data_IF_595945678861
#
_entry.id   IF_595945678861
#
_cell.length_a   1.000
_cell.length_b   1.000
_cell.length_c   1.000
_cell.angle_alpha   90.00
_cell.angle_beta   90.00
_cell.angle_gamma   90.00
#
_symmetry.space_group_name_H-M   'P 1'
#
loop_
_entity.id
_entity.type
_entity.pdbx_description
1 polymer ?
#
# COMPACT_ATOMS: atom_id res chain seq x y z
N UNK A 1 24.96 -36.46 69.88
CA UNK A 1 26.01 -34.96 70.22
C UNK A 1 27.04 -35.12 69.00
N UNK A 2 26.67 -34.70 67.81
CA UNK A 2 27.65 -34.11 66.40
C UNK A 2 27.72 -32.85 65.86
N UNK A 3 27.38 -31.79 66.27
CA UNK A 3 27.18 -30.94 65.42
C UNK A 3 27.67 -31.21 63.87
N UNK A 4 26.98 -31.13 63.04
CA UNK A 4 27.49 -30.78 61.76
C UNK A 4 27.54 -29.40 60.99
N UNK A 5 28.57 -28.64 60.74
CA UNK A 5 29.35 -27.62 60.33
C UNK A 5 28.43 -27.20 58.80
N UNK A 6 28.06 -26.54 58.60
CA UNK A 6 27.41 -26.19 57.16
C UNK A 6 28.33 -24.94 56.88
N UNK A 7 29.05 -25.31 55.66
CA UNK A 7 29.84 -24.45 55.24
C UNK A 7 29.09 -23.56 54.17
N UNK A 8 29.10 -22.30 54.07
CA UNK A 8 28.59 -21.20 52.43
C UNK A 8 29.69 -21.37 52.19
N UNK A 9 29.80 -21.92 50.60
CA UNK A 9 30.28 -21.30 49.43
C UNK A 9 29.70 -19.93 49.25
N UNK A 10 30.28 -19.09 48.97
CA UNK A 10 30.22 -17.81 48.19
C UNK A 10 30.85 -17.89 46.74
N UNK A 11 29.40 -18.23 45.87
CA UNK A 11 29.87 -18.08 44.27
C UNK A 11 29.84 -16.58 44.07
N UNK A 12 31.16 -15.81 43.94
CA UNK A 12 31.31 -15.20 42.87
C UNK A 12 30.87 -14.79 41.75
N UNK A 13 29.74 -14.12 41.02
CA UNK A 13 29.32 -13.99 39.51
C UNK A 13 30.44 -13.17 39.22
N UNK A 14 30.99 -13.49 37.79
CA UNK A 14 31.73 -12.21 36.84
C UNK A 14 30.43 -11.47 36.50
N UNK A 15 30.74 -10.00 36.92
CA UNK A 15 30.04 -9.19 36.20
C UNK A 15 30.53 -8.81 34.77
N UNK A 16 29.65 -9.44 33.89
CA UNK A 16 29.37 -9.44 32.66
C UNK A 16 29.34 -8.02 32.12
N UNK A 17 30.22 -7.23 31.99
CA UNK A 17 30.47 -5.91 31.40
C UNK A 17 29.98 -5.93 30.07
N UNK A 18 28.59 -5.57 30.02
CA UNK A 18 27.55 -5.85 28.71
C UNK A 18 28.47 -4.34 28.17
N UNK A 19 29.44 -4.53 26.92
CA UNK A 19 29.58 -3.78 26.33
C UNK A 19 28.51 -3.70 25.02
N UNK A 20 27.45 -2.47 25.36
CA UNK A 20 26.83 -1.78 24.54
C UNK A 20 27.29 -1.36 23.81
N UNK A 21 27.45 -1.82 22.65
CA UNK A 21 28.34 -0.85 21.49
C UNK A 21 27.04 0.07 21.06
N UNK A 22 26.28 1.24 21.83
CA UNK A 22 25.52 1.97 21.23
C UNK A 22 26.23 2.50 19.68
N UNK A 23 25.59 1.69 18.89
CA UNK A 23 25.52 2.71 17.18
C UNK A 23 25.00 3.99 17.57
N UNK A 24 25.60 4.73 18.86
CA UNK A 24 24.41 6.08 18.85
C UNK A 24 25.01 6.43 17.02
N UNK A 25 24.01 6.68 16.07
CA UNK A 25 23.71 7.48 15.30
C UNK A 25 23.91 8.80 16.10
N UNK A 26 24.71 9.56 15.82
CA UNK A 26 25.34 11.01 15.73
C UNK A 26 23.88 11.38 14.91
N UNK A 27 22.88 11.89 15.52
CA UNK A 27 22.18 13.05 14.76
C UNK A 27 23.19 14.20 14.70
N UNK A 28 24.05 14.04 13.82
CA UNK A 28 24.72 15.32 13.33
C UNK A 28 23.55 15.90 12.56
N UNK A 29 22.97 17.32 13.18
CA UNK A 29 22.01 17.90 12.39
C UNK A 29 22.13 18.03 10.90
N UNK A 30 21.70 17.43 9.52
CA UNK A 30 21.76 17.19 8.95
C UNK A 30 21.79 18.66 7.98
N UNK A 31 22.38 19.40 7.56
CA UNK A 31 22.18 20.72 6.97
C UNK A 31 21.12 20.81 6.18
N UNK A 32 20.40 21.98 6.35
CA UNK A 32 19.27 22.26 5.34
C UNK A 32 19.54 21.86 4.27
N UNK A 33 18.63 21.08 3.15
CA UNK A 33 18.25 20.68 1.98
C UNK A 33 17.33 21.74 1.32
N UNK A 34 17.58 22.40 0.77
CA UNK A 34 16.79 23.24 -0.52
C UNK A 34 16.60 22.25 -1.59
N UNK A 35 15.43 22.04 -2.30
CA UNK A 35 14.91 21.36 -3.56
C UNK A 35 13.89 22.66 -4.94
N UNK A 36 15.09 22.61 -5.35
CA UNK A 36 14.83 24.11 -6.23
C UNK A 36 14.04 23.41 -7.96
N UNK A 37 12.88 23.53 -8.52
CA UNK A 37 13.12 22.97 -9.62
C UNK A 37 12.11 23.94 -10.59
N UNK A 38 11.92 23.50 -11.39
CA UNK A 38 10.74 24.38 -12.32
C UNK A 38 9.10 24.23 -11.81
N UNK A 39 8.89 23.61 -11.15
CA UNK A 39 7.75 23.33 -10.63
C UNK A 39 7.44 22.61 -9.79
N UNK A 40 6.39 23.27 -9.10
CA UNK A 40 5.65 22.63 -7.98
C UNK A 40 4.52 22.14 -7.90
N UNK A 41 3.85 21.40 -7.63
CA UNK A 41 2.34 20.52 -7.41
C UNK A 41 1.66 21.59 -6.30
N UNK A 42 1.14 21.81 -6.36
CA UNK A 42 -0.39 22.55 -4.98
C UNK A 42 -1.40 21.69 -5.26
N UNK A 43 -0.96 20.12 -4.30
CA UNK A 43 -2.17 18.94 -4.28
C UNK A 43 -3.79 19.62 -3.95
N UNK A 44 -3.58 20.75 -2.98
CA UNK A 44 -4.92 20.74 -2.49
C UNK A 44 -5.66 21.35 -3.67
N UNK A 45 -5.03 22.51 -3.77
CA UNK A 45 -5.52 23.50 -5.35
C UNK A 45 -6.16 22.88 -6.18
N UNK A 46 -5.23 21.98 -7.06
CA UNK A 46 -5.34 21.58 -7.88
C UNK A 46 -4.53 22.11 -9.25
N UNK A 47 -3.03 22.35 -8.62
CA UNK A 47 -2.63 23.24 -9.59
C UNK A 47 -0.77 23.42 -9.57
N UNK A 48 -0.49 23.84 -10.81
CA UNK A 48 1.10 24.17 -10.71
C UNK A 48 1.27 25.42 -10.37
N UNK A 49 2.36 25.40 -9.46
CA UNK A 49 3.39 26.86 -9.22
C UNK A 49 4.81 26.74 -9.65
N UNK A 50 5.32 28.31 -10.08
CA UNK A 50 6.58 28.11 -10.81
C UNK A 50 6.76 29.60 -10.36
N UNK A 51 8.17 29.20 -10.32
CA UNK A 51 9.03 27.95 -9.61
C UNK A 51 8.65 26.97 -8.72
N UNK A 52 9.55 25.92 -8.37
CA UNK A 52 8.99 25.08 -7.09
C UNK A 52 10.26 25.48 -6.21
N UNK A 53 10.48 25.99 -4.89
CA UNK A 53 11.25 25.63 -3.96
C UNK A 53 10.18 24.61 -2.66
N UNK A 54 11.27 23.37 -2.07
CA UNK A 54 10.79 23.13 -0.83
C UNK A 54 11.98 23.31 0.12
N UNK A 55 12.38 23.41 1.72
CA UNK A 55 13.05 23.93 2.36
C UNK A 55 12.80 22.58 3.34
N UNK A 56 14.05 21.76 3.65
CA UNK A 56 13.60 20.60 4.29
C UNK A 56 14.93 20.21 5.19
N UNK A 57 14.60 20.27 6.33
CA UNK A 57 14.98 19.97 7.61
C UNK A 57 15.19 18.81 8.54
N UNK A 58 15.95 18.43 8.98
CA UNK A 58 15.44 17.07 10.02
C UNK A 58 14.40 16.35 9.78
N UNK A 59 14.90 15.93 8.13
CA UNK A 59 13.48 15.00 7.67
C UNK A 59 12.11 15.23 7.16
N UNK A 60 12.02 16.49 7.78
CA UNK A 60 10.46 17.43 7.43
C UNK A 60 10.59 18.73 6.35
N UNK A 61 9.19 18.81 5.77
CA UNK A 61 9.31 19.97 5.07
C UNK A 61 9.17 21.30 6.32
N UNK A 62 9.89 22.45 5.79
CA UNK A 62 9.68 23.18 6.80
C UNK A 62 9.23 24.61 5.85
N UNK A 63 9.47 24.54 4.72
CA UNK A 63 8.49 25.88 3.97
C UNK A 63 8.63 25.34 2.81
N UNK A 64 7.86 25.14 1.70
CA UNK A 64 7.01 25.10 0.57
C UNK A 64 6.65 26.19 -0.44
N UNK A 65 6.80 26.27 -1.48
CA UNK A 65 6.34 27.24 -2.78
C UNK A 65 6.95 28.01 -3.75
N UNK A 66 6.68 28.90 -4.00
CA UNK A 66 7.53 29.82 -5.30
C UNK A 66 9.02 30.49 -4.67
N UNK A 67 9.45 30.39 -3.44
CA UNK A 67 10.72 30.94 -2.89
C UNK A 67 10.75 30.45 -1.18
N UNK A 68 11.47 30.19 -0.62
CA UNK A 68 11.72 29.11 0.77
C UNK A 68 13.08 30.10 1.17
N UNK A 69 13.11 30.34 2.91
CA UNK A 69 13.71 30.84 2.90
C UNK A 69 15.62 29.84 2.73
N UNK A 70 16.57 30.71 2.78
CA UNK A 70 17.92 30.26 2.53
C UNK A 70 19.08 29.89 3.57
N UNK A 71 18.62 29.02 4.70
CA UNK A 71 19.41 29.10 6.00
C UNK A 71 21.13 28.81 5.51
N UNK A 72 21.80 29.50 6.51
CA UNK A 72 23.33 29.70 6.17
C UNK A 72 23.78 28.25 6.28
N UNK A 73 24.41 27.27 5.31
CA UNK A 73 25.03 26.34 5.30
C UNK A 73 24.02 25.27 4.62
N UNK A 74 22.54 25.66 3.52
CA UNK A 74 22.08 24.83 3.19
C UNK A 74 22.20 24.08 1.55
N UNK A 75 22.61 23.07 1.51
CA UNK A 75 22.16 22.50 0.54
C UNK A 75 21.60 22.59 -0.73
N UNK A 76 21.79 23.70 -1.68
CA UNK A 76 20.85 23.79 -2.24
C UNK A 76 21.40 22.30 -3.91
N UNK A 77 20.09 21.65 -4.05
CA UNK A 77 19.54 20.84 -5.24
C UNK A 77 19.07 21.03 -6.17
N UNK A 78 19.47 21.45 -7.23
CA UNK A 78 18.83 22.54 -8.30
C UNK A 78 18.30 20.83 -9.10
N UNK A 79 17.25 20.67 -9.47
CA UNK A 79 16.09 19.75 -10.41
C UNK A 79 15.53 20.01 -11.54
N UNK A 80 16.17 20.93 -11.99
CA UNK A 80 15.78 21.70 -13.65
C UNK A 80 14.13 22.00 -13.87
N UNK A 81 13.83 21.99 -14.96
CA UNK A 81 12.55 21.89 -15.74
C UNK A 81 11.79 20.36 -15.31
N UNK A 82 11.64 20.20 -14.21
CA UNK A 82 10.74 19.16 -12.96
C UNK A 82 9.80 19.35 -12.27
N UNK A 83 8.40 19.06 -12.00
CA UNK A 83 8.13 19.15 -11.28
C UNK A 83 8.22 18.55 -9.69
N UNK A 84 8.27 19.56 -8.45
CA UNK A 84 8.02 18.82 -7.32
C UNK A 84 6.75 18.49 -6.93
N UNK A 85 6.51 17.15 -6.22
CA UNK A 85 5.22 16.82 -5.78
C UNK A 85 5.73 15.60 -4.76
N UNK A 86 4.37 15.54 -3.48
CA UNK A 86 4.77 14.60 -2.18
C UNK A 86 4.89 13.29 -2.92
N UNK A 87 5.27 12.35 -2.38
CA UNK A 87 5.76 11.12 -2.76
C UNK A 87 4.65 10.24 -3.11
N UNK A 88 4.32 9.22 -4.29
CA UNK A 88 3.43 8.69 -4.64
C UNK A 88 2.90 7.61 -3.57
N UNK A 89 1.91 7.27 -3.33
CA UNK A 89 1.12 6.10 -2.21
C UNK A 89 0.24 5.50 -3.10
N UNK A 90 0.41 4.19 -2.99
CA UNK A 90 -0.02 3.14 -3.46
C UNK A 90 -0.78 2.58 -2.37
N UNK A 91 -2.30 1.96 -2.38
CA UNK A 91 -2.73 1.55 -0.96
C UNK A 91 -3.06 0.38 -1.01
N UNK A 92 -2.86 -0.79 -2.14
CA UNK A 92 -3.09 -1.72 -2.42
C UNK A 92 -1.35 -2.65 -3.50
N UNK A 93 -0.85 -3.21 -2.82
CA UNK A 93 0.32 -3.38 -3.22
C UNK A 93 0.31 -4.88 -2.41
N UNK A 94 1.27 -5.97 -2.80
CA UNK A 94 1.24 -7.29 -2.79
C UNK A 94 2.96 -7.43 -2.79
N UNK A 95 4.05 -7.31 -1.77
CA UNK A 95 5.05 -6.95 -1.81
C UNK A 95 5.88 -8.60 -1.99
N UNK A 96 5.31 -9.53 -1.73
CA UNK A 96 5.75 -11.08 -1.57
C UNK A 96 5.44 -11.54 -2.91
N UNK A 97 4.46 -10.87 -3.79
CA UNK A 97 4.65 -11.57 -5.26
C UNK A 97 5.47 -10.44 -6.35
N UNK A 98 5.78 -11.91 -7.24
CA UNK A 98 6.16 -11.05 -8.59
C UNK A 98 5.58 -11.70 -9.88
N UNK A 99 6.19 -11.58 -10.99
CA UNK A 99 5.36 -11.42 -12.31
C UNK A 99 5.87 -13.46 -12.39
N UNK A 100 4.51 -14.04 -12.56
CA UNK A 100 4.53 -15.59 -12.82
C UNK A 100 3.66 -16.02 -12.31
N UNK A 101 3.08 -17.20 -11.97
CA UNK A 101 1.72 -18.39 -11.92
C UNK A 101 2.12 -17.60 -10.51
N UNK A 102 1.16 -16.96 -9.98
CA UNK A 102 0.47 -16.70 -8.43
C UNK A 102 0.30 -17.74 -7.43
N UNK A 103 -0.04 -18.26 -7.74
CA UNK A 103 -0.52 -20.10 -7.37
C UNK A 103 0.82 -20.97 -6.71
N UNK A 104 1.83 -20.67 -8.05
CA UNK A 104 2.76 -21.18 -7.95
C UNK A 104 4.19 -21.37 -7.30
N UNK A 105 4.20 -19.57 -6.76
CA UNK A 105 5.26 -18.77 -6.11
C UNK A 105 4.85 -19.69 -4.57
N UNK A 106 3.60 -19.82 -3.45
CA UNK A 106 3.35 -20.05 -2.41
C UNK A 106 3.94 -21.45 -2.31
N UNK A 107 3.45 -22.18 -3.89
CA UNK A 107 4.22 -23.97 -3.31
C UNK A 107 5.64 -23.90 -3.64
N UNK A 108 6.06 -23.59 -4.69
CA UNK A 108 7.55 -23.20 -5.46
C UNK A 108 8.77 -22.83 -4.49
N UNK A 109 8.61 -21.58 -3.37
CA UNK A 109 9.46 -20.82 -3.06
C UNK A 109 9.28 -20.80 -1.52
N UNK A 110 10.29 -20.66 -1.08
CA UNK A 110 10.66 -20.41 0.27
C UNK A 110 10.01 -19.23 1.10
N UNK A 111 9.49 -19.23 2.44
CA UNK A 111 9.35 -17.85 2.89
C UNK A 111 10.31 -16.88 2.65
N UNK A 112 12.32 -17.45 3.16
CA UNK A 112 13.20 -16.63 3.70
C UNK A 112 13.36 -16.23 1.75
N UNK A 113 13.28 -16.96 0.69
CA UNK A 113 13.51 -16.61 -0.39
C UNK A 113 12.35 -15.12 -1.01
N UNK A 114 11.02 -15.63 -0.87
CA UNK A 114 10.12 -14.89 -0.69
C UNK A 114 10.46 -13.34 -0.18
N UNK A 115 11.21 -13.90 1.05
CA UNK A 115 11.21 -12.23 1.85
C UNK A 115 12.60 -11.26 1.36
N UNK A 116 13.10 -12.29 1.10
CA UNK A 116 14.29 -11.63 -0.10
C UNK A 116 13.91 -10.49 -0.98
N UNK A 117 12.93 -11.01 -1.65
CA UNK A 117 12.50 -10.60 -3.02
C UNK A 117 11.14 -9.60 -2.87
N UNK A 118 10.51 -9.61 -1.58
CA UNK A 118 9.95 -8.74 -1.39
C UNK A 118 10.72 -7.15 -0.81
N UNK A 119 11.80 -7.62 -0.44
CA UNK A 119 12.90 -6.22 -0.14
C UNK A 119 13.44 -5.95 -1.61
N UNK A 120 13.75 -6.79 -2.85
CA UNK A 120 13.84 -5.70 -3.89
C UNK A 120 12.79 -5.34 -4.43
N UNK A 121 11.31 -5.94 -4.32
CA UNK A 121 10.05 -4.60 -4.36
C UNK A 121 9.97 -3.78 -3.93
N UNK A 122 10.19 -3.70 -2.88
CA UNK A 122 10.21 -2.34 -1.88
C UNK A 122 11.08 -1.49 -2.61
N UNK A 123 12.01 -1.70 -2.87
CA UNK A 123 13.65 -1.36 -3.36
C UNK A 123 12.81 -0.35 -4.76
N UNK A 124 12.47 -1.07 -5.42
CA UNK A 124 12.00 -0.79 -6.88
C UNK A 124 10.56 0.26 -6.60
N UNK A 125 9.67 -0.13 -5.97
CA UNK A 125 8.88 0.79 -5.78
C UNK A 125 9.03 1.80 -5.24
N UNK A 126 10.08 2.22 -4.19
CA UNK A 126 10.54 3.35 -3.79
C UNK A 126 11.37 3.99 -5.16
N UNK A 127 12.16 3.40 -6.15
CA UNK A 127 12.52 3.78 -6.91
C UNK A 127 11.74 4.31 -8.42
N UNK A 128 10.68 3.32 -8.25
CA UNK A 128 9.57 4.41 -8.94
C UNK A 128 8.41 5.28 -8.40
N UNK A 129 9.31 6.09 -7.26
CA UNK A 129 8.10 7.46 -6.85
C UNK A 129 7.75 7.08 -6.06
N UNK A 130 7.15 5.54 -5.12
CA UNK A 130 5.68 5.36 -4.15
C UNK A 130 6.93 5.35 -2.46
N UNK A 131 6.41 6.63 -1.71
CA UNK A 131 7.51 6.84 -0.55
C UNK A 131 6.82 6.10 0.47
N UNK A 132 5.21 5.99 0.53
CA UNK A 132 4.47 4.77 1.35
C UNK A 132 3.22 4.18 0.74
N UNK A 133 3.05 2.91 1.30
CA UNK A 133 2.45 1.53 0.67
C UNK A 133 1.56 0.78 1.92
N UNK A 134 0.86 0.33 0.86
CA UNK A 134 -0.25 -0.52 2.41
C UNK A 134 0.04 -2.29 1.45
N UNK A 135 0.33 -3.06 1.83
CA UNK A 135 0.68 -4.20 1.90
C UNK A 135 -0.82 -5.25 1.85
N UNK A 136 -1.30 -5.61 1.01
CA UNK A 136 -2.48 -5.94 1.50
C UNK A 136 -2.88 -7.38 1.51
N UNK A 137 -1.56 -8.55 1.62
CA UNK A 137 -1.28 -9.77 2.53
C UNK A 137 0.16 -10.52 1.32
N UNK A 138 0.89 -11.24 2.43
CA UNK A 138 1.45 -11.45 2.26
C UNK A 138 1.95 -12.75 1.18
N UNK A 139 0.45 -13.28 0.95
CA UNK A 139 0.67 -14.42 -0.07
C UNK A 139 1.01 -15.95 0.42
N UNK A 140 0.63 -15.93 1.63
CA UNK A 140 1.61 -17.13 2.36
C UNK A 140 2.77 -17.00 3.05
N UNK A 141 3.29 -16.01 2.94
CA UNK A 141 4.36 -15.79 3.98
C UNK A 141 4.70 -15.21 5.67
N UNK A 142 3.12 -15.59 6.09
CA UNK A 142 3.08 -15.38 7.58
C UNK A 142 2.96 -13.65 7.41
N UNK A 143 4.06 -13.53 8.72
CA UNK A 143 3.81 -12.15 9.41
C UNK A 143 5.37 -11.54 8.58
N UNK A 144 6.09 -12.34 7.54
CA UNK A 144 7.04 -11.57 6.89
C UNK A 144 7.12 -10.24 6.15
N UNK A 145 6.45 -9.65 6.04
CA UNK A 145 5.90 -8.31 5.85
C UNK A 145 6.13 -7.09 7.17
N UNK A 146 5.94 -7.83 8.38
CA UNK A 146 6.63 -6.97 9.62
C UNK A 146 8.25 -6.98 9.99
N UNK A 147 8.72 -7.94 9.11
CA UNK A 147 9.90 -8.03 9.24
C UNK A 147 10.50 -6.98 8.22
N UNK A 148 10.02 -7.22 6.64
CA UNK A 148 10.56 -6.17 5.69
C UNK A 148 10.29 -4.82 5.92
N UNK A 149 8.78 -4.42 7.04
CA UNK A 149 8.55 -3.12 6.86
C UNK A 149 9.69 -2.57 8.27
N UNK A 150 10.25 -3.41 9.22
CA UNK A 150 10.79 -2.84 10.27
C UNK A 150 12.13 -2.81 10.19
N UNK A 151 12.33 -3.41 8.71
CA UNK A 151 13.74 -3.18 8.41
C UNK A 151 13.89 -1.98 7.51
N UNK A 152 13.28 -1.76 6.89
CA UNK A 152 13.07 -0.20 6.64
C UNK A 152 13.11 0.83 7.25
N UNK A 153 11.74 0.34 8.50
CA UNK A 153 12.14 1.57 9.55
C UNK A 153 13.24 1.86 10.36
N UNK A 154 13.88 0.71 10.56
CA UNK A 154 15.69 0.64 10.63
C UNK A 154 16.62 1.42 9.98
N UNK A 155 16.66 1.71 8.62
CA UNK A 155 17.43 1.87 7.59
C UNK A 155 18.23 0.94 7.03
N UNK A 156 18.23 -0.49 7.21
CA UNK A 156 18.33 -1.41 6.96
C UNK A 156 18.68 -1.70 5.27
N UNK A 157 16.97 -1.44 4.76
CA UNK A 157 17.04 -1.93 3.51
C UNK A 157 16.56 -0.37 2.80
N UNK A 158 16.31 -0.27 1.54
CA UNK A 158 15.43 0.75 1.32
C UNK A 158 14.03 0.13 0.69
N UNK A 159 13.34 1.53 0.89
CA UNK A 159 11.77 1.03 0.49
C UNK A 159 10.77 2.05 0.98
N UNK A 160 9.09 1.96 0.70
CA UNK A 160 8.27 2.90 1.03
C UNK A 160 8.31 2.28 2.70
N UNK A 161 7.53 3.70 2.94
CA UNK A 161 6.36 3.27 4.46
C UNK A 161 5.81 2.28 4.46
N UNK A 162 5.58 1.43 5.05
CA UNK A 162 4.57 0.51 5.21
C UNK A 162 3.85 0.13 6.01
N UNK A 163 2.36 0.15 5.78
CA UNK A 163 1.61 -0.69 6.66
C UNK A 163 1.22 -2.17 5.98
N UNK A 164 1.30 -3.06 7.05
CA UNK A 164 1.44 -4.62 6.59
C UNK A 164 -0.14 -5.18 7.03
N UNK A 165 -0.76 -6.08 6.89
CA UNK A 165 -1.64 -6.82 6.88
C UNK A 165 -1.21 -8.05 7.78
N UNK A 166 -0.16 -8.94 7.65
CA UNK A 166 0.41 -10.26 7.48
C UNK A 166 -0.17 -11.07 6.47
N UNK A 167 -0.58 -12.08 6.30
CA UNK A 167 -1.74 -13.06 5.41
C UNK A 167 -3.07 -12.13 5.67
N UNK A 168 -3.43 -12.52 4.27
CA UNK A 168 -5.14 -11.93 4.32
C UNK A 168 -6.01 -12.87 4.91
N UNK A 169 -7.17 -12.78 5.53
CA UNK A 169 -8.22 -13.70 6.21
C UNK A 169 -9.22 -13.92 5.00
N UNK A 170 -9.37 -15.28 4.46
CA UNK A 170 -10.05 -15.99 3.77
C UNK A 170 -11.14 -17.10 4.24
N UNK A 171 -12.11 -17.59 3.68
CA UNK A 171 -13.10 -18.95 3.82
C UNK A 171 -12.28 -20.01 3.31
N UNK A 172 -12.49 -21.17 3.99
CA UNK A 172 -11.85 -22.78 2.88
C UNK A 172 -12.71 -22.62 1.73
N UNK A 173 -11.94 -22.35 -0.07
CA UNK A 173 -12.86 -22.79 -0.73
C UNK A 173 -13.11 -21.09 -0.95
N UNK A 174 -12.11 -20.30 -0.56
CA UNK A 174 -12.35 -18.80 -1.00
C UNK A 174 -11.61 -18.62 -2.37
N UNK A 175 -11.47 -17.05 -2.19
CA UNK A 175 -10.92 -16.48 -3.67
C UNK A 175 -9.14 -16.79 -3.15
N UNK A 176 -8.56 -16.85 -2.37
CA UNK A 176 -7.17 -17.08 -1.94
C UNK A 176 -7.02 -18.93 -1.69
N UNK A 177 -8.08 -19.50 -1.69
CA UNK A 177 -7.73 -21.08 -1.25
C UNK A 177 -6.73 -21.62 -2.58
N UNK A 178 -6.02 -22.66 -2.37
CA UNK A 178 -5.48 -23.58 -3.28
C UNK A 178 -6.66 -24.12 -3.90
N UNK A 179 -7.56 -24.09 -4.47
CA UNK A 179 -8.26 -24.76 -4.79
C UNK A 179 -8.04 -25.49 -6.48
N UNK A 180 -7.08 -25.49 -7.18
CA UNK A 180 -6.81 -25.79 -8.44
C UNK A 180 -5.66 -27.13 -7.93
N UNK A 181 -5.10 -27.38 -6.93
CA UNK A 181 -4.74 -28.73 -6.76
C UNK A 181 -5.14 -29.78 -6.35
N UNK A 182 -4.57 -30.60 -6.58
CA UNK A 182 -5.28 -32.27 -6.27
C UNK A 182 -5.79 -31.77 -4.84
N UNK A 183 -7.06 -32.35 -4.40
CA UNK A 183 -7.24 -32.23 -2.96
C UNK A 183 -6.93 -33.41 -1.98
N UNK A 184 -6.17 -34.16 -2.50
CA UNK A 184 -5.02 -35.13 -1.89
C UNK A 184 -3.90 -34.19 -1.16
N UNK A 185 -3.62 -33.22 -2.23
CA UNK A 185 -2.23 -32.73 -1.61
C UNK A 185 -2.81 -31.47 -0.54
N UNK A 186 -1.39 -31.27 0.45
CA UNK A 186 -1.66 -30.40 1.14
C UNK A 186 -0.26 -29.23 1.03
N UNK A 187 -0.93 -28.26 0.18
CA UNK A 187 -0.38 -27.07 -0.02
C UNK A 187 -0.83 -26.05 0.93
N UNK A 188 -0.06 -25.23 0.93
CA UNK A 188 0.39 -23.87 1.74
C UNK A 188 -0.86 -23.10 0.97
N UNK A 189 -1.70 -22.29 1.61
CA UNK A 189 -2.76 -21.52 1.05
C UNK A 189 -2.06 -19.96 0.69
N UNK A 190 -2.44 -19.14 0.10
CA UNK A 190 -1.80 -17.67 0.44
C UNK A 190 -2.80 -16.93 1.58
N UNK A 191 -4.30 -17.38 1.92
CA UNK A 191 -4.65 -16.47 3.12
C UNK A 191 -4.65 -17.75 4.24
N UNK A 192 -4.73 -17.07 5.50
CA UNK A 192 -5.63 -17.63 6.61
C UNK A 192 -7.20 -17.80 6.63
N UNK A 193 -7.44 -18.91 7.10
CA UNK A 193 -8.90 -19.10 7.03
C UNK A 193 -9.68 -19.09 8.26
N UNK A 194 -10.86 -18.31 7.68
CA UNK A 194 -11.50 -18.01 9.17
C UNK A 194 -12.86 -17.86 8.77
N UNK A 195 -13.55 -19.25 8.39
CA UNK A 195 -15.02 -19.86 8.43
C UNK A 195 -16.17 -19.67 9.71
N UNK A 196 -16.13 -18.99 10.47
CA UNK A 196 -16.68 -18.24 11.22
C UNK A 196 -16.62 -16.79 12.17
N UNK A 197 -17.24 -16.66 12.99
CA UNK A 197 -16.86 -15.49 13.96
C UNK A 197 -15.82 -15.56 14.87
N UNK A 198 -16.15 -16.90 15.66
CA UNK A 198 -14.88 -17.08 16.84
C UNK A 198 -13.45 -16.92 16.27
N UNK A 199 -13.57 -17.72 14.57
CA UNK A 199 -11.84 -17.96 14.15
C UNK A 199 -11.68 -16.88 13.61
N UNK A 200 -12.39 -15.84 13.00
CA UNK A 200 -12.32 -14.65 12.60
C UNK A 200 -11.82 -14.06 13.35
N UNK A 201 -12.49 -13.53 14.70
CA UNK A 201 -11.97 -13.31 15.96
C UNK A 201 -10.47 -13.23 16.29
N UNK A 202 -10.37 -15.19 16.43
CA UNK A 202 -9.06 -15.52 16.84
C UNK A 202 -7.86 -15.25 15.74
N UNK A 203 -8.20 -15.09 14.67
CA UNK A 203 -7.29 -15.21 13.31
C UNK A 203 -6.57 -12.92 13.26
N UNK A 204 -8.17 -12.52 13.77
CA UNK A 204 -7.55 -10.86 13.54
C UNK A 204 -6.73 -10.67 14.93
N UNK A 205 -6.91 -11.23 15.96
CA UNK A 205 -5.85 -11.00 17.05
C UNK A 205 -4.13 -11.40 17.11
N UNK A 206 -4.64 -12.86 16.36
CA UNK A 206 -3.02 -13.50 16.14
C UNK A 206 -2.18 -12.51 15.00
N UNK A 207 -3.17 -11.84 14.09
CA UNK A 207 -2.52 -10.99 12.49
C UNK A 207 -2.17 -9.75 13.57
N UNK A 208 -2.33 -9.47 14.26
CA UNK A 208 -1.88 -7.99 15.47
C UNK A 208 -1.36 -8.67 16.55
N UNK A 209 -0.94 -9.74 17.19
CA UNK A 209 0.56 -10.15 17.83
C UNK A 209 1.15 -10.01 17.26
N UNK A 210 1.10 -10.37 15.75
CA UNK A 210 2.36 -10.69 14.95
C UNK A 210 2.62 -8.95 14.40
N UNK A 211 1.97 -8.29 14.35
CA UNK A 211 2.74 -6.78 14.57
C UNK A 211 1.70 -5.77 13.04
N UNK A 212 0.75 -7.04 12.30
CA UNK A 212 -0.26 -6.42 11.34
C UNK A 212 -0.34 -4.81 11.89
N UNK A 213 -0.98 -4.01 10.98
CA UNK A 213 -1.07 -2.33 11.24
C UNK A 213 -2.79 -2.65 10.66
N UNK A 214 -3.35 -3.62 10.16
CA UNK A 214 -4.57 -3.58 9.61
C UNK A 214 -4.91 -4.77 9.18
N UNK A 215 -6.24 -5.24 9.07
CA UNK A 215 -6.82 -6.42 8.50
C UNK A 215 -7.38 -6.63 6.84
N UNK A 216 -6.13 -7.42 6.32
CA UNK A 216 -6.70 -8.01 5.02
C UNK A 216 -8.14 -9.15 5.13
N UNK A 217 -8.82 -8.80 4.65
CA UNK A 217 -10.23 -9.49 4.27
C UNK A 217 -10.32 -9.68 2.83
N UNK A 218 -10.77 -10.69 2.58
CA UNK A 218 -11.44 -11.02 0.93
C UNK A 218 -12.86 -11.35 1.25
N UNK A 219 -13.65 -10.24 0.87
CA UNK A 219 -15.13 -10.54 1.00
C UNK A 219 -15.84 -10.98 -0.10
N UNK A 220 -15.22 -11.02 -1.82
CA UNK A 220 -15.79 -11.79 -3.08
C UNK A 220 -14.93 -12.51 -3.18
N UNK A 221 -15.37 -14.06 -3.39
CA UNK A 221 -14.97 -15.50 -4.37
C UNK A 221 -14.33 -14.56 -5.39
N UNK A 222 -14.40 -15.59 -7.00
CA UNK A 222 -13.98 -15.68 -7.89
C UNK A 222 -15.03 -14.83 -9.14
N UNK A 223 -14.63 -13.85 -9.09
CA UNK A 223 -15.22 -13.48 -10.28
C UNK A 223 -15.79 -13.75 -11.76
N UNK A 224 -17.15 -14.29 -12.08
CA UNK A 224 -17.80 -14.59 -13.56
C UNK A 224 -18.10 -13.49 -14.17
N UNK A 225 -17.44 -13.36 -15.24
CA UNK A 225 -18.15 -12.17 -16.17
C UNK A 225 -18.66 -13.20 -17.65
N UNK A 226 -19.95 -13.22 -17.90
CA UNK A 226 -19.98 -13.81 -19.18
C UNK A 226 -21.32 -12.92 -19.37
N UNK A 227 -21.62 -12.66 -21.09
CA UNK A 227 -22.76 -11.90 -21.77
C UNK A 227 -22.60 -10.68 -21.14
N UNK A 228 -22.18 -9.90 -20.65
CA UNK A 228 -21.94 -8.67 -20.25
C UNK A 228 -22.81 -8.78 -18.63
N UNK A 229 -22.64 -9.89 -17.98
CA UNK A 229 -22.63 -9.70 -16.80
C UNK A 229 -21.47 -10.10 -15.87
N UNK A 230 -21.87 -9.54 -14.94
CA UNK A 230 -20.85 -9.63 -13.72
C UNK A 230 -21.25 -10.34 -12.83
N UNK A 231 -20.97 -11.27 -11.79
CA UNK A 231 -21.44 -12.02 -11.04
C UNK A 231 -19.89 -12.48 -9.78
N UNK A 232 -20.05 -12.25 -8.83
CA UNK A 232 -19.23 -12.83 -7.73
C UNK A 232 -19.53 -13.46 -6.31
N UNK A 233 -19.29 -14.47 -5.86
CA UNK A 233 -20.14 -14.91 -4.33
C UNK A 233 -19.53 -14.13 -3.31
N UNK A 234 -20.02 -13.67 -2.20
CA UNK A 234 -19.76 -13.11 -1.06
C UNK A 234 -19.32 -14.22 -0.06
N UNK A 235 -18.50 -14.10 0.63
CA UNK A 235 -17.70 -14.96 1.43
C UNK A 235 -17.96 -14.87 2.95
N UNK A 236 -18.23 -13.35 3.15
CA UNK A 236 -18.73 -13.09 4.44
C UNK A 236 -19.95 -12.20 4.66
N UNK A 237 -20.76 -12.45 5.47
CA UNK A 237 -21.92 -11.79 6.30
C UNK A 237 -21.72 -10.58 6.97
N UNK A 238 -22.72 -10.09 6.25
CA UNK A 238 -22.68 -8.34 7.08
C UNK A 238 -22.59 -8.12 8.62
N UNK A 239 -22.93 -9.30 9.77
CA UNK A 239 -22.85 -9.50 10.95
C UNK A 239 -21.02 -9.77 10.80
N UNK A 240 -20.35 -11.08 10.17
CA UNK A 240 -19.04 -11.15 10.19
C UNK A 240 -18.09 -10.11 9.67
N UNK A 241 -18.36 -9.49 8.96
CA UNK A 241 -17.43 -8.21 8.65
C UNK A 241 -17.77 -7.23 9.55
N UNK A 242 -18.82 -6.92 9.91
CA UNK A 242 -19.16 -6.24 10.92
C UNK A 242 -18.35 -6.22 12.54
N UNK A 243 -18.15 -7.89 12.83
CA UNK A 243 -17.71 -8.24 14.04
C UNK A 243 -15.94 -8.14 13.90
N UNK A 244 -15.13 -8.13 12.56
CA UNK A 244 -13.70 -8.01 11.97
C UNK A 244 -13.54 -6.86 12.29
N UNK A 245 -14.83 -5.54 11.53
CA UNK A 245 -14.27 -4.31 12.02
C UNK A 245 -14.22 -3.54 13.38
N UNK A 246 -15.25 -4.35 13.95
CA UNK A 246 -15.53 -4.36 15.82
C UNK A 246 -14.18 -4.74 16.77
N UNK A 247 -14.12 -5.67 15.74
CA UNK A 247 -12.65 -6.59 16.57
C UNK A 247 -11.14 -5.66 16.29
N UNK A 248 -10.99 -5.32 15.37
CA UNK A 248 -10.50 -4.15 14.79
C UNK A 248 -9.66 -3.06 15.70
N UNK A 249 -11.30 -2.33 15.59
CA UNK A 249 -11.38 -0.89 16.07
C UNK A 249 -10.79 -1.14 17.61
N UNK A 250 -11.50 -2.20 18.22
CA UNK A 250 -11.13 -2.63 20.04
C UNK A 250 -9.47 -2.26 20.49
N UNK A 251 -8.42 -2.60 19.14
CA UNK A 251 -7.03 -1.55 19.34
C UNK A 251 -6.62 -0.47 18.26
N UNK A 252 -7.93 0.21 17.97
CA UNK A 252 -7.64 1.35 17.20
C UNK A 252 -7.12 0.82 15.66
N UNK A 253 -7.35 -0.05 14.98
CA UNK A 253 -6.97 -0.39 13.98
C UNK A 253 -8.28 -0.31 13.35
N UNK A 254 -8.05 -1.18 11.94
CA UNK A 254 -9.27 -1.15 10.26
C UNK A 254 -8.97 -2.35 9.72
N UNK A 255 -10.31 -2.22 8.75
CA UNK A 255 -10.13 -3.63 8.32
C UNK A 255 -10.09 -3.19 6.46
N UNK A 256 -9.51 -3.42 5.53
CA UNK A 256 -9.39 -3.28 4.69
C UNK A 256 -10.22 -4.69 3.68
N UNK A 257 -10.90 -4.65 2.36
CA UNK A 257 -11.24 -5.60 2.18
C UNK A 257 -11.07 -5.48 0.25
N UNK A 258 -11.12 -7.11 -0.31
CA UNK A 258 -11.05 -7.50 -1.39
C UNK A 258 -12.91 -7.09 -1.82
N UNK A 259 -13.47 -6.74 -2.51
CA UNK A 259 -14.77 -6.99 -2.81
C UNK A 259 -14.89 -6.22 -4.10
N UNK A 260 -15.16 -7.06 -5.40
CA UNK A 260 -15.44 -6.81 -6.61
C UNK A 260 -17.15 -6.23 -6.96
N UNK A 261 -17.86 -6.85 -6.07
CA UNK A 261 -19.30 -6.87 -6.81
C UNK A 261 -20.28 -7.65 -5.69
N UNK A 262 -21.66 -7.30 -5.68
CA UNK A 262 -22.54 -7.73 -4.58
C UNK A 262 -23.34 -8.67 -4.68
N UNK A 263 -23.22 -9.03 -3.44
CA UNK A 263 -23.70 -8.41 -2.32
C UNK A 263 -22.45 -7.70 -1.44
N UNK A 264 -21.08 -8.20 -1.45
CA UNK A 264 -20.20 -8.44 -0.90
C UNK A 264 -19.72 -6.98 -0.39
N UNK A 265 -19.88 -6.11 -1.65
CA UNK A 265 -19.74 -4.27 -1.55
C UNK A 265 -20.49 -3.82 -0.99
N UNK A 266 -21.79 -4.03 -0.84
CA UNK A 266 -22.52 -3.72 0.37
C UNK A 266 -22.49 -3.87 1.74
N UNK A 267 -22.14 -5.40 2.29
CA UNK A 267 -21.90 -5.61 3.25
C UNK A 267 -20.48 -5.30 4.14
N UNK A 268 -19.64 -4.94 2.86
CA UNK A 268 -18.51 -4.19 3.21
C UNK A 268 -19.01 -2.80 3.64
N UNK A 269 -19.52 -1.87 3.19
CA UNK A 269 -19.54 -0.75 3.01
C UNK A 269 -20.84 -0.22 4.45
N UNK A 270 -21.63 -1.66 4.61
CA UNK A 270 -22.51 -1.48 5.84
C UNK A 270 -21.79 -1.76 7.13
N UNK A 271 -20.65 -2.52 7.12
CA UNK A 271 -19.67 -2.89 7.97
C UNK A 271 -18.90 -1.50 8.64
N UNK A 272 -18.57 -1.14 7.42
CA UNK A 272 -17.61 0.38 7.77
C UNK A 272 -16.10 0.15 7.39
N UNK A 273 -15.66 -0.78 6.82
CA UNK A 273 -14.59 -0.60 6.33
C UNK A 273 -13.92 -0.02 5.82
N UNK A 274 -12.21 -0.17 5.90
CA UNK A 274 -11.68 1.33 5.75
C UNK A 274 -11.80 1.87 4.08
N UNK A 275 -11.39 0.67 3.18
CA UNK A 275 -11.61 1.17 1.86
C UNK A 275 -11.96 0.15 1.10
N UNK A 276 -12.32 0.14 -0.22
CA UNK A 276 -13.25 -1.38 -0.76
C UNK A 276 -12.41 -1.27 -2.02
N UNK A 277 -11.70 -2.41 -2.06
CA UNK A 277 -10.83 -2.60 -3.09
C UNK A 277 -11.29 -3.64 -4.39
N UNK A 278 -10.84 -3.23 -5.41
CA UNK A 278 -11.22 -3.51 -6.62
C UNK A 278 -12.73 -2.82 -7.20
N UNK A 279 -13.98 -3.00 -6.37
CA UNK A 279 -14.88 -2.54 -6.08
C UNK A 279 -15.69 -2.19 -7.85
N UNK A 280 -15.65 -3.50 -8.56
CA UNK A 280 -16.12 -3.37 -9.78
C UNK A 280 -17.58 -3.48 -10.50
N UNK A 281 -18.20 -3.80 -9.23
CA UNK A 281 -19.60 -3.52 -9.44
C UNK A 281 -20.11 -2.54 -7.76
N UNK A 282 -20.90 -1.80 -7.97
CA UNK A 282 -21.56 -1.46 -7.02
C UNK A 282 -22.79 -0.61 -7.19
N UNK A 283 -24.16 -0.86 -6.38
CA UNK A 283 -24.72 -0.80 -6.26
C UNK A 283 -25.39 1.11 -6.06
N UNK A 284 -26.43 1.64 -6.24
CA UNK A 284 -26.73 2.61 -5.76
C UNK A 284 -26.45 2.75 -4.16
N UNK A 285 -27.31 2.16 -3.85
CA UNK A 285 -26.86 2.19 -2.07
C UNK A 285 -25.77 1.66 -1.58
N UNK A 286 -24.90 1.00 -2.10
CA UNK A 286 -23.57 1.07 -1.69
C UNK A 286 -22.56 2.67 -2.12
N UNK A 287 -23.04 2.64 -3.26
CA UNK A 287 -22.36 3.68 -3.65
C UNK A 287 -22.73 4.82 -2.85
N UNK A 288 -23.95 5.08 -2.13
CA UNK A 288 -24.46 6.30 -0.87
C UNK A 288 -23.50 5.93 0.39
N UNK A 289 -23.41 4.67 0.56
CA UNK A 289 -23.12 4.35 1.90
C UNK A 289 -21.47 4.82 2.01
N UNK A 290 -20.89 4.43 0.91
CA UNK A 290 -19.63 4.66 0.92
C UNK A 290 -19.26 6.38 0.90
N UNK A 291 -19.91 7.07 0.21
CA UNK A 291 -19.55 8.73 0.18
C UNK A 291 -20.02 8.78 1.76
N UNK A 292 -21.26 8.61 2.17
CA UNK A 292 -21.78 8.93 3.61
C UNK A 292 -20.60 8.76 4.85
N UNK A 293 -20.18 7.47 4.67
CA UNK A 293 -19.01 7.36 5.44
C UNK A 293 -17.51 7.51 4.77
N UNK A 294 -17.33 7.77 3.99
CA UNK A 294 -16.13 8.15 3.18
C UNK A 294 -15.59 7.05 2.58
N UNK A 295 -15.40 6.02 2.85
CA UNK A 295 -15.11 5.04 2.01
C UNK A 295 -15.04 5.30 0.78
N UNK A 296 -13.25 5.07 0.41
CA UNK A 296 -12.91 4.99 -1.05
C UNK A 296 -12.91 3.86 -1.66
N UNK A 297 -13.36 3.39 -3.15
CA UNK A 297 -12.68 2.85 -3.63
C UNK A 297 -11.80 3.07 -3.99
N UNK A 298 -11.08 1.79 -4.45
CA UNK A 298 -9.65 1.63 -4.95
C UNK A 298 -9.61 0.95 -6.06
N UNK A 299 -10.04 1.47 -7.40
CA UNK A 299 -9.81 0.64 -8.67
C UNK A 299 -8.91 -0.74 -9.11
N UNK A 300 -7.69 -0.41 -8.90
CA UNK A 300 -7.09 -1.43 -9.44
C UNK A 300 -6.64 -1.97 -10.79
N UNK A 301 -6.87 -1.13 -11.58
CA UNK A 301 -6.94 -0.92 -13.32
C UNK A 301 -5.85 -1.99 -14.00
N UNK A 302 -4.62 -1.34 -13.10
CA UNK A 302 -3.30 -1.99 -13.58
C UNK A 302 -3.50 -3.53 -13.89
N UNK A 303 -3.69 -4.25 -12.56
CA UNK A 303 -4.29 -5.79 -12.97
C UNK A 303 -4.74 -6.21 -13.69
N UNK A 304 -5.79 -5.84 -13.58
CA UNK A 304 -7.18 -5.87 -14.80
C UNK A 304 -6.18 -6.10 -15.98
N UNK A 305 -5.99 -4.48 -16.54
CA UNK A 305 -5.37 -4.92 -17.69
C UNK A 305 -4.35 -5.52 -18.08
N UNK A 306 -3.07 -5.70 -16.87
CA UNK A 306 -1.87 -6.69 -17.40
C UNK A 306 -2.71 -8.20 -17.56
N UNK A 307 -3.68 -9.03 -16.75
CA UNK A 307 -3.95 -10.25 -16.85
C UNK A 307 -4.86 -10.22 -18.41
N UNK A 308 -5.74 -9.17 -18.58
CA UNK A 308 -5.99 -9.52 -19.70
C UNK A 308 -4.81 -9.23 -21.24
N UNK A 309 -4.20 -8.85 -21.16
CA UNK A 309 -2.81 -8.81 -22.07
C UNK A 309 -2.06 -9.52 -22.09
N UNK A 310 -1.94 -10.42 -20.91
CA UNK A 310 -1.03 -11.71 -20.91
C UNK A 310 -1.98 -12.56 -20.44
N UNK A 311 -2.94 -12.94 -21.03
CA UNK A 311 -3.78 -13.76 -20.72
C UNK A 311 -3.66 -15.26 -21.65
N UNK A 312 -3.67 -16.51 -21.20
CA UNK A 312 -3.26 -17.50 -21.46
C UNK A 312 -3.62 -18.02 -22.69
N UNK A 313 -5.06 -17.67 -23.44
CA UNK A 313 -5.39 -17.99 -24.85
C UNK A 313 -5.95 -16.15 -25.20
N UNK A 314 -6.29 -16.28 -26.97
CA UNK A 314 -6.63 -15.38 -27.35
C UNK A 314 -8.37 -14.67 -26.71
N UNK A 315 -8.89 -16.08 -26.43
CA UNK A 315 -10.25 -15.41 -25.98
C UNK A 315 -10.63 -15.88 -24.31
N UNK A 316 -9.34 -16.25 -23.90
CA UNK A 316 -9.61 -15.43 -22.29
C UNK A 316 -8.93 -13.74 -22.72
N UNK A 317 -8.28 -13.49 -23.08
CA UNK A 317 -7.75 -12.62 -23.25
C UNK A 317 -9.10 -11.34 -23.69
N UNK A 318 -10.08 -12.19 -24.87
CA UNK A 318 -11.06 -11.13 -25.19
C UNK A 318 -11.77 -10.44 -23.70
N UNK A 319 -12.30 -12.00 -23.61
CA UNK A 319 -13.20 -11.71 -22.03
C UNK A 319 -12.24 -11.15 -20.71
N UNK A 320 -11.51 -10.64 -19.97
CA UNK A 320 -10.52 -10.04 -19.57
C UNK A 320 -11.01 -8.63 -20.23
N UNK A 321 -10.39 -8.34 -21.45
CA UNK A 321 -10.77 -6.85 -21.79
C UNK A 321 -12.14 -6.39 -21.82
N UNK A 322 -13.30 -7.50 -21.77
CA UNK A 322 -14.77 -7.09 -21.77
C UNK A 322 -15.40 -6.95 -20.42
N UNK A 323 -14.54 -7.55 -19.57
CA UNK A 323 -14.70 -7.52 -18.07
C UNK A 323 -14.19 -6.36 -17.55
N UNK A 324 -12.72 -5.59 -17.75
CA UNK A 324 -12.10 -4.38 -17.81
C UNK A 324 -13.00 -3.36 -18.09
N UNK A 325 -13.26 -3.26 -19.80
CA UNK A 325 -14.23 -2.30 -20.13
C UNK A 325 -15.66 -1.79 -19.08
N UNK A 326 -16.36 -3.61 -19.11
CA UNK A 326 -17.08 -3.05 -17.84
C UNK A 326 -16.91 -2.54 -16.61
N UNK A 327 -15.91 -3.06 -16.00
CA UNK A 327 -15.20 -2.16 -14.83
C UNK A 327 -15.07 -0.71 -14.95
N UNK A 328 -14.72 -0.28 -16.17
CA UNK A 328 -14.33 1.00 -16.15
C UNK A 328 -15.38 2.00 -16.74
N UNK A 329 -16.51 1.25 -17.15
CA UNK A 329 -18.21 1.66 -17.07
C UNK A 329 -18.83 2.07 -16.54
N UNK A 330 -17.94 0.96 -14.83
CA UNK A 330 -19.02 1.07 -13.41
C UNK A 330 -18.39 2.17 -12.72
N UNK A 331 -16.80 2.32 -12.96
CA UNK A 331 -15.91 3.69 -12.29
C UNK A 331 -16.41 4.96 -12.97
N UNK A 332 -16.96 5.01 -13.92
CA UNK A 332 -17.37 6.22 -14.77
C UNK A 332 -18.80 6.62 -13.69
N UNK A 333 -19.78 5.57 -13.67
CA UNK A 333 -20.86 6.01 -12.55
C UNK A 333 -20.66 5.85 -11.45
N UNK A 334 -19.72 5.62 -10.31
CA UNK A 334 -19.08 5.72 -9.37
C UNK A 334 -18.36 7.58 -9.38
N UNK A 335 -17.61 7.51 -10.10
CA UNK A 335 -17.09 9.10 -10.55
C UNK A 335 -18.60 10.06 -10.47
N UNK A 336 -19.41 9.58 -11.20
CA UNK A 336 -20.83 10.61 -10.92
C UNK A 336 -21.37 10.53 -9.89
N UNK A 337 -21.60 9.41 -9.06
CA UNK A 337 -21.86 9.86 -7.74
C UNK A 337 -21.37 9.94 -6.66
N UNK A 338 -19.74 10.25 -6.97
CA UNK A 338 -19.08 11.17 -6.18
C UNK A 338 -18.53 10.17 -5.05
N UNK A 339 -18.22 9.25 -5.50
CA UNK A 339 -17.60 7.78 -4.54
C UNK A 339 -16.19 8.26 -4.30
N UNK A 340 -15.68 8.50 -3.08
CA UNK A 340 -14.19 8.72 -2.96
C UNK A 340 -13.54 7.98 -3.46
N UNK A 341 -12.40 8.06 -4.04
CA UNK A 341 -11.18 7.76 -5.16
C UNK A 341 -9.84 7.14 -3.68
N UNK A 342 -9.04 6.24 -3.49
CA UNK A 342 -7.60 6.19 -3.45
C UNK A 342 -7.20 5.70 -4.58
N UNK A 343 -6.14 5.39 -4.70
CA UNK A 343 -4.87 4.73 -5.93
C UNK A 343 -4.55 3.31 -4.98
N UNK A 344 -4.60 2.45 -5.78
CA UNK A 344 -4.08 1.11 -5.80
C UNK A 344 -3.78 0.60 -6.54
N UNK A 345 -2.49 -0.40 -6.87
CA UNK A 345 -2.46 -0.26 -8.09
C UNK A 345 -2.44 -2.52 -8.57
N UNK A 346 -2.90 -3.03 -7.41
CA UNK A 346 -2.35 -4.19 -6.86
C UNK A 346 -0.95 -5.12 -8.08
N UNK A 347 0.07 -4.49 -7.22
CA UNK A 347 1.31 -4.61 -7.99
C UNK A 347 1.60 -5.88 -7.15
N UNK A 348 2.20 -7.05 -8.01
CA UNK A 348 2.49 -7.81 -7.20
C UNK A 348 2.83 -8.99 -8.72
N UNK A 349 1.64 -9.60 -9.08
CA UNK A 349 1.67 -10.81 -10.17
C UNK A 349 2.21 -9.26 -11.36
N UNK A 350 2.51 -7.98 -11.44
CA UNK A 350 2.99 -7.49 -12.69
C UNK A 350 4.73 -6.82 -12.09
N UNK A 351 5.39 -6.32 -12.57
CA UNK A 351 6.72 -5.68 -11.80
C UNK A 351 6.48 -4.54 -11.37
N UNK A 352 6.98 -4.71 -10.23
CA UNK A 352 7.37 -3.33 -9.11
C UNK A 352 7.95 -2.29 -9.50
N UNK A 353 7.42 -1.02 -9.24
CA UNK A 353 8.05 0.06 -9.46
C UNK A 353 7.90 0.79 -11.07
N UNK A 354 6.58 0.02 -11.16
CA UNK A 354 5.61 0.40 -12.35
C UNK A 354 4.23 1.13 -12.59
N UNK A 355 4.01 0.69 -11.27
CA UNK A 355 2.02 0.98 -10.83
C UNK A 355 1.68 2.19 -10.69
N UNK A 356 2.46 3.63 -11.05
CA UNK A 356 2.03 4.92 -11.63
C UNK A 356 1.04 4.32 -12.82
N UNK A 357 1.08 3.57 -13.67
CA UNK A 357 0.53 2.97 -14.20
C UNK A 357 -1.39 3.27 -14.11
N UNK A 358 -1.58 3.12 -12.97
CA UNK A 358 -2.69 3.10 -12.32
C UNK A 358 -3.84 4.37 -12.56
N UNK A 359 -2.30 5.09 -12.40
CA UNK A 359 -3.22 6.83 -12.37
C UNK A 359 -3.32 6.94 -13.86
N UNK A 360 -2.63 6.37 -15.03
CA UNK A 360 -2.64 7.22 -16.19
C UNK A 360 -4.36 6.39 -16.53
N UNK A 361 -4.36 4.99 -16.16
CA UNK A 361 -5.74 4.14 -16.38
C UNK A 361 -6.92 4.97 -15.42
N UNK A 362 -6.33 5.43 -14.55
CA UNK A 362 -8.01 6.44 -13.86
C UNK A 362 -8.04 7.81 -14.60
N UNK A 363 -7.29 8.35 -15.20
CA UNK A 363 -6.92 9.13 -16.42
C UNK A 363 -7.76 9.00 -17.75
N UNK A 364 -7.95 7.59 -18.00
CA UNK A 364 -7.97 7.01 -19.24
C UNK A 364 -9.32 6.91 -19.31
N UNK A 365 -9.87 6.20 -18.02
CA UNK A 365 -11.02 5.87 -17.73
C UNK A 365 -12.29 7.19 -16.99
N UNK A 366 -12.05 8.54 -17.56
CA UNK A 366 -12.56 9.80 -16.75
C UNK A 366 -12.24 10.45 -15.59
N UNK A 367 -11.71 10.04 -15.00
CA UNK A 367 -11.01 11.39 -14.01
C UNK A 367 -10.56 12.22 -14.14
N UNK A 368 -10.35 13.09 -13.69
CA UNK A 368 -9.48 14.11 -14.04
C UNK A 368 -7.71 14.36 -13.33
N UNK A 369 -6.75 14.78 -14.42
CA UNK A 369 -5.84 14.36 -13.98
C UNK A 369 -5.41 14.90 -12.25
N UNK A 370 -5.96 16.59 -11.74
CA UNK A 370 -5.54 17.16 -10.42
C UNK A 370 -6.58 16.17 -9.31
N UNK A 371 -7.88 15.50 -9.61
CA UNK A 371 -8.58 14.49 -9.09
C UNK A 371 -7.95 13.21 -8.69
N UNK A 372 -7.17 12.66 -9.50
CA UNK A 372 -6.07 11.35 -9.71
C UNK A 372 -5.27 11.74 -8.66
N UNK A 373 -4.51 12.95 -9.03
CA UNK A 373 -3.79 13.03 -7.53
C UNK A 373 -4.02 13.32 -6.11
N UNK A 374 -5.05 13.78 -6.03
CA UNK A 374 -5.53 13.90 -4.85
C UNK A 374 -6.17 12.55 -4.54
N UNK A 375 -6.68 11.67 -5.11
CA UNK A 375 -6.75 10.50 -5.06
C UNK A 375 -5.71 9.16 -4.53
N UNK A 376 -4.57 9.77 -5.15
CA UNK A 376 -3.37 9.08 -5.04
C UNK A 376 -2.84 9.49 -3.48
N UNK A 377 -2.44 10.87 -3.19
CA UNK A 377 -1.64 11.75 -2.42
C UNK A 377 -2.98 11.66 -1.10
N UNK A 378 -4.06 12.69 -1.07
CA UNK A 378 -4.24 12.80 -0.12
C UNK A 378 -5.31 12.16 0.57
N UNK A 379 -6.12 11.20 -0.48
CA UNK A 379 -6.97 9.94 0.19
C UNK A 379 -6.12 8.71 0.31
N UNK A 380 -4.88 8.35 -0.14
CA UNK A 380 -3.93 7.45 -0.24
C UNK A 380 -3.52 7.41 1.70
N UNK A 381 -3.23 9.02 1.85
CA UNK A 381 -2.29 9.35 2.64
C UNK A 381 -3.59 9.30 4.33
N UNK A 382 -4.71 9.19 3.84
CA UNK A 382 -5.97 9.13 5.04
C UNK A 382 -6.32 7.68 5.13
N UNK A 383 -6.38 7.06 3.78
CA UNK A 383 -6.29 5.25 4.25
C UNK A 383 -5.18 4.83 4.56
N UNK A 384 -4.12 5.39 4.72
CA UNK A 384 -2.78 4.77 5.77
C UNK A 384 -2.84 5.45 7.07
N UNK A 385 -3.72 6.30 7.28
CA UNK A 385 -3.63 7.19 8.68
C UNK A 385 -2.64 8.10 8.76
N UNK A 386 -2.39 8.75 7.51
CA UNK A 386 -1.16 9.57 7.75
C UNK A 386 -1.11 10.90 7.22
N UNK A 387 -2.74 10.99 7.09
CA UNK A 387 -3.41 12.46 6.37
C UNK A 387 -2.67 13.85 6.86
N UNK A 388 -1.81 13.71 8.16
CA UNK A 388 -1.43 15.09 8.87
C UNK A 388 -0.13 14.39 8.50
N UNK A 389 0.74 13.68 7.67
CA UNK A 389 2.02 13.37 8.00
C UNK A 389 3.17 13.48 6.40
N UNK A 390 2.06 12.88 5.67
CA UNK A 390 2.58 12.80 4.00
C UNK A 390 1.31 12.92 3.16
N UNK A 391 1.93 12.90 1.90
CA UNK A 391 0.63 13.36 0.41
C UNK A 391 0.68 14.33 0.63
N UNK A 392 1.02 15.47 1.12
CA UNK A 392 1.11 17.15 0.45
C UNK A 392 2.76 17.78 1.11
N UNK A 393 3.17 18.61 0.10
CA UNK A 393 4.31 19.40 0.78
C UNK A 393 4.01 20.77 1.66
N UNK A 394 3.82 20.32 2.79
CA UNK A 394 3.26 21.07 4.06
C UNK A 394 4.32 21.47 5.07
N UNK A 395 4.68 22.72 5.63
CA UNK A 395 5.36 22.71 7.08
C UNK A 395 4.87 21.15 8.06
N UNK A 396 5.97 20.58 8.54
CA UNK A 396 6.15 19.90 9.75
C UNK A 396 5.36 18.41 8.74
N UNK A 397 4.96 18.46 7.54
CA UNK A 397 5.02 16.91 6.78
C UNK A 397 6.46 16.39 6.74
N UNK A 398 6.54 14.86 6.60
CA UNK A 398 7.91 14.22 6.75
C UNK A 398 8.31 14.54 4.97
N UNK A 399 9.56 14.89 4.73
CA UNK A 399 9.94 15.03 3.38
C UNK A 399 10.08 14.01 2.68
N UNK A 400 8.58 13.41 2.39
CA UNK A 400 8.74 12.64 0.87
C UNK A 400 8.56 13.58 -0.05
N UNK A 401 9.16 13.54 -0.67
CA UNK A 401 9.67 14.57 -2.10
C UNK A 401 9.82 13.57 -3.57
N UNK A 402 9.35 14.04 -4.55
CA UNK A 402 9.49 13.11 -6.04
C UNK A 402 9.88 14.39 -6.77
N UNK A 403 10.45 14.56 -7.85
CA UNK A 403 10.57 15.01 -8.81
C UNK A 403 10.13 14.19 -10.19
N UNK A 404 9.26 14.31 -11.08
CA UNK A 404 9.04 13.80 -12.34
C UNK A 404 9.39 14.68 -13.68
N UNK A 405 9.51 14.42 -14.60
CA UNK A 405 10.25 15.02 -15.80
C UNK A 405 8.44 15.48 -16.23
N UNK A 406 8.14 16.56 -17.13
CA UNK A 406 6.90 17.14 -17.02
C UNK A 406 5.78 18.00 -16.07
N UNK A 407 4.90 18.04 -16.30
CA UNK A 407 3.67 18.75 -16.03
C UNK A 407 2.73 17.82 -15.69
N UNK A 408 2.24 16.64 -14.52
CA UNK A 408 1.32 15.89 -14.06
C UNK A 408 0.01 15.75 -14.42
N UNK A 409 -0.16 17.44 -14.09
CA UNK A 409 -1.66 18.20 -14.78
C UNK A 409 -2.34 18.15 -16.06
N UNK A 410 -1.07 18.54 -16.74
CA UNK A 410 -1.04 18.33 -18.51
C UNK A 410 -0.95 17.26 -19.21
N UNK A 411 -0.02 15.86 -18.65
CA UNK A 411 -0.21 14.98 -18.74
C UNK A 411 0.13 14.17 -17.94
N UNK A 412 -0.85 13.49 -17.32
CA UNK A 412 -0.44 12.29 -16.03
C UNK A 412 0.71 11.48 -16.07
N UNK A 413 1.35 11.16 -17.19
CA UNK A 413 2.06 10.28 -17.89
C UNK A 413 3.21 10.51 -17.21
N UNK A 414 3.11 11.93 -16.84
CA UNK A 414 4.95 12.36 -16.26
C UNK A 414 4.88 11.68 -14.66
N UNK A 415 3.87 11.33 -13.83
CA UNK A 415 4.43 10.42 -12.88
C UNK A 415 5.08 9.29 -12.99
N UNK A 416 5.45 8.65 -14.29
CA UNK A 416 5.93 7.44 -14.55
C UNK A 416 7.25 7.86 -15.25
N UNK A 417 7.63 8.99 -14.85
CA UNK A 417 8.68 9.67 -15.31
C UNK A 417 9.80 10.24 -14.26
N UNK A 418 9.72 9.36 -13.19
CA UNK A 418 10.02 10.22 -11.88
C UNK A 418 11.83 9.96 -12.02
N UNK A 419 12.42 10.95 -12.06
CA UNK A 419 13.89 11.28 -12.12
C UNK A 419 14.68 11.52 -10.62
N UNK A 420 13.60 12.06 -9.30
CA UNK A 420 14.58 11.85 -8.00
C UNK A 420 13.30 11.47 -7.33
N UNK A 421 13.78 11.31 -5.65
CA UNK A 421 13.36 10.35 -4.78
C UNK A 421 14.01 10.78 -3.65
N UNK A 422 13.12 11.43 -2.72
CA UNK A 422 13.74 11.58 -1.32
C UNK A 422 12.20 11.30 -0.36
N UNK A 423 12.72 10.32 0.94
CA UNK A 423 12.36 9.82 1.70
C UNK A 423 12.46 10.23 2.94
N UNK A 424 12.20 10.99 3.60
CA UNK A 424 12.27 11.55 4.90
C UNK A 424 13.46 12.01 5.55
N UNK A 425 14.29 13.19 4.44
CA UNK A 425 14.78 13.66 3.75
C UNK A 425 16.30 13.26 3.57
N UNK A 426 16.11 11.71 3.15
CA UNK A 426 16.71 11.20 2.56
C UNK A 426 16.71 10.72 1.07
N UNK A 427 17.40 11.06 0.27
CA UNK A 427 18.03 11.20 -1.02
C UNK A 427 18.44 9.35 -1.65
N UNK A 428 17.10 8.83 -1.84
CA UNK A 428 17.27 7.52 -2.74
C UNK A 428 17.63 7.64 -4.07
N UNK A 429 17.02 8.15 -4.84
CA UNK A 429 17.07 8.64 -6.37
C UNK A 429 17.61 9.88 -6.87
N UNK A 430 18.88 9.92 -7.07
CA UNK A 430 19.72 11.48 -8.03
C UNK A 430 19.17 11.31 -9.14
N UNK A 431 18.43 12.49 -9.70
CA UNK A 431 18.01 13.13 -11.15
C UNK A 431 19.65 13.05 -12.02
N UNK A 432 19.33 12.43 -13.14
CA UNK A 432 20.42 12.94 -13.91
C UNK A 432 20.69 14.05 -14.49
N UNK A 433 22.32 14.74 -14.40
CA UNK A 433 22.52 15.92 -14.89
C UNK A 433 22.24 16.07 -16.46
#
# INVERSE_FOLDING_TARGET
MLLRAVAAAAIALPSFFSLTSAFAQTDSERSPVILHAGRLLDVEGGRIISPGEVLVENGRIVEAGTSVAHPAGAHIMDLGDRTLMPGLIDVHVHLFLHPGAEDLQTVEESVPQRTILATLAARDDLMGGFTAERDMGTEGAGSADTAVRNAINQGLIPGPRLRVSGNAVDILGGHEDAIRFNPEQHVLSNATYANNVDQLIEVIREQFKEGADFIKIYETGHDTFRDGKFSTPYQYTEEQLATAVKEAARVGKKVGVHATGEPGTLYAAQAGVEAIDHADQLSDETMRLMREKNIPAVPTFTISEYFADHAASPAAGTRLHEQLAFHAAQFKKQLAAAVPMAVGSDVGPFPHGTQARELVLMVQYGMKPADVLKADLLNGARVLGWENQIGDLKPGYLADVIAVDGDPLQDITAVQKVAFVMKGGVVFKKAAQ
#
